data_IF_121928214923
#
_entry.id   IF_121928214923
#
_cell.length_a   1.000
_cell.length_b   1.000
_cell.length_c   1.000
_cell.angle_alpha   90.00
_cell.angle_beta   90.00
_cell.angle_gamma   90.00
#
_symmetry.space_group_name_H-M   'P 1'
#
loop_
_entity.id
_entity.type
_entity.pdbx_description
1 polymer ?
#
# COMPACT_ATOMS: atom_id res chain seq x y z
N UNK A 1 -28.83 2.74 5.86
CA UNK A 1 -27.60 3.49 6.20
C UNK A 1 -27.13 3.45 4.26
N UNK A 2 -26.20 4.32 4.28
CA UNK A 2 -25.43 4.13 2.71
C UNK A 2 -23.82 4.37 3.23
N UNK A 3 -23.16 2.73 3.37
CA UNK A 3 -21.80 2.38 2.94
C UNK A 3 -21.09 3.31 2.18
N UNK A 4 -21.04 4.26 2.37
CA UNK A 4 -19.73 4.62 1.53
C UNK A 4 -18.40 3.71 1.47
N UNK A 5 -18.33 3.24 0.31
CA UNK A 5 -16.90 1.93 0.20
C UNK A 5 -15.64 2.75 -0.15
N UNK A 6 -14.97 2.77 0.84
CA UNK A 6 -13.52 3.02 0.12
C UNK A 6 -12.98 2.56 -0.90
N UNK A 7 -12.53 3.48 -2.30
CA UNK A 7 -11.86 3.29 -3.34
C UNK A 7 -10.74 3.11 -3.75
N UNK A 8 -9.98 3.75 -3.08
CA UNK A 8 -8.53 4.13 -2.93
C UNK A 8 -7.76 3.69 -1.66
N UNK A 9 -7.20 2.67 -2.07
CA UNK A 9 -6.36 2.06 -0.86
C UNK A 9 -4.95 2.19 -1.03
N UNK A 10 -4.10 2.52 -0.38
CA UNK A 10 -2.49 2.44 -0.60
C UNK A 10 -1.83 2.10 0.66
N UNK A 11 -0.73 0.85 0.43
CA UNK A 11 0.08 0.03 0.96
C UNK A 11 1.41 1.36 1.30
N UNK A 12 2.07 1.34 2.38
CA UNK A 12 3.27 1.94 2.71
C UNK A 12 4.12 0.78 3.16
N UNK A 13 5.17 0.57 2.33
CA UNK A 13 5.83 -0.64 2.85
C UNK A 13 5.82 -1.68 2.12
N UNK A 14 6.68 -2.71 1.80
CA UNK A 14 7.01 -4.15 0.97
C UNK A 14 7.49 -5.27 1.75
N UNK A 15 7.11 -5.05 3.26
CA UNK A 15 7.55 -5.98 3.91
C UNK A 15 6.41 -7.54 4.22
N UNK A 16 6.78 -8.34 4.78
CA UNK A 16 5.51 -9.74 4.73
C UNK A 16 4.13 -9.63 4.71
N UNK A 17 3.54 -8.00 5.89
CA UNK A 17 2.89 -7.77 6.20
C UNK A 17 1.63 -6.98 4.79
N UNK A 18 2.84 -6.36 4.60
CA UNK A 18 2.23 -5.83 3.29
C UNK A 18 1.80 -6.70 2.19
N UNK A 19 3.06 -7.71 1.84
CA UNK A 19 2.67 -8.66 1.18
C UNK A 19 1.24 -9.86 1.26
N UNK A 20 1.18 -9.91 2.69
CA UNK A 20 -0.32 -10.57 2.92
C UNK A 20 -1.35 -9.95 2.83
N UNK A 21 -1.50 -8.54 3.06
CA UNK A 21 -2.57 -8.16 3.19
C UNK A 21 -3.26 -7.98 1.85
N UNK A 22 -2.01 -7.32 1.09
CA UNK A 22 -2.11 -7.33 -0.45
C UNK A 22 -3.15 -9.06 -1.21
N UNK A 23 -2.63 -9.70 -0.72
CA UNK A 23 -2.82 -10.93 -1.30
C UNK A 23 -4.05 -11.12 -0.62
N UNK A 24 -4.70 -11.31 0.88
CA UNK A 24 -5.74 -10.82 1.27
C UNK A 24 -7.54 -9.99 0.71
N UNK A 25 -6.68 -9.21 0.64
CA UNK A 25 -7.42 -7.75 -0.21
C UNK A 25 -7.59 -7.88 -1.48
N UNK A 26 -6.62 -8.64 -2.41
CA UNK A 26 -6.86 -9.22 -3.78
C UNK A 26 -8.29 -10.20 -4.13
N UNK A 27 -8.13 -11.45 -2.85
CA UNK A 27 -8.76 -12.18 -2.78
C UNK A 27 -10.34 -12.27 -2.45
N UNK A 28 -10.89 -11.07 -1.89
CA UNK A 28 -11.78 -10.66 -1.29
C UNK A 28 -12.29 -9.76 -2.71
N UNK A 29 -11.58 -9.62 -3.51
CA UNK A 29 -11.87 -8.43 -4.68
C UNK A 29 -12.09 -6.77 -4.19
N UNK A 30 -11.16 -6.59 -3.08
CA UNK A 30 -10.46 -5.57 -2.86
C UNK A 30 -9.06 -5.11 -3.07
N UNK A 31 -9.14 -4.45 -4.47
CA UNK A 31 -8.09 -4.24 -4.88
C UNK A 31 -6.79 -2.90 -4.15
N UNK A 32 -5.98 -3.22 -3.49
CA UNK A 32 -5.22 -1.64 -3.29
C UNK A 32 -4.54 -0.98 -4.47
N UNK A 33 -5.12 0.13 -4.70
CA UNK A 33 -4.51 0.75 -6.01
C UNK A 33 -3.07 0.56 -6.25
N UNK A 34 -2.36 1.07 -4.93
CA UNK A 34 -0.96 1.58 -4.98
C UNK A 34 0.15 1.19 -3.75
N UNK A 35 1.12 0.74 -4.32
CA UNK A 35 1.94 0.03 -2.99
C UNK A 35 3.56 1.06 -2.88
N UNK A 36 4.01 1.80 -1.96
CA UNK A 36 4.81 2.39 -1.89
C UNK A 36 6.33 1.39 -1.19
N UNK A 37 7.03 1.28 -2.06
CA UNK A 37 8.44 0.45 -1.58
C UNK A 37 9.70 1.37 -1.20
N UNK A 38 10.52 1.76 -0.50
CA UNK A 38 11.61 2.08 -0.56
C UNK A 38 12.77 1.41 -0.93
N UNK A 39 12.58 0.22 -1.51
CA UNK A 39 13.73 -0.65 -2.56
C UNK A 39 12.85 -1.77 -3.27
N UNK A 40 12.98 -1.84 -4.45
CA UNK A 40 12.85 -2.37 -5.42
C UNK A 40 12.19 -4.14 -5.71
N UNK A 41 13.42 -4.47 -4.58
CA UNK A 41 13.72 -5.62 -4.36
C UNK A 41 12.16 -7.30 -4.08
N UNK A 42 11.36 -6.50 -3.93
CA UNK A 42 10.16 -6.98 -3.90
C UNK A 42 8.65 -6.34 -4.74
N UNK A 43 8.97 -5.69 -5.56
CA UNK A 43 8.10 -5.30 -6.35
C UNK A 43 7.05 -6.32 -7.08
N UNK A 44 8.08 -7.29 -7.86
CA UNK A 44 7.56 -8.00 -8.78
C UNK A 44 6.25 -9.00 -8.29
N UNK A 45 6.42 -9.36 -6.90
CA UNK A 45 5.05 -9.90 -6.50
C UNK A 45 3.84 -9.06 -6.13
N UNK A 46 3.90 -8.05 -5.89
CA UNK A 46 2.64 -7.27 -6.01
C UNK A 46 2.49 -6.70 -6.88
N UNK A 47 3.11 -6.48 -8.35
CA UNK A 47 2.86 -6.60 -9.63
C UNK A 47 2.33 -7.36 -10.20
N UNK A 48 2.65 -8.49 -10.05
CA UNK A 48 1.62 -9.65 -10.18
C UNK A 48 -0.09 -9.95 -10.03
N UNK A 49 -0.20 -8.96 -8.42
CA UNK A 49 -1.06 -8.91 -8.06
C UNK A 49 -2.46 -7.35 -8.26
N UNK A 50 -1.75 -7.22 -9.45
CA UNK A 50 -2.15 -6.12 -10.31
C UNK A 50 -2.33 -4.68 -9.50
N UNK A 51 -1.16 -4.68 -7.92
CA UNK A 51 -1.11 -3.62 -7.14
C UNK A 51 -0.02 -2.58 -8.20
N UNK A 52 -0.25 -1.20 -8.27
CA UNK A 52 1.02 -0.44 -8.76
C UNK A 52 1.91 -0.32 -7.49
N UNK A 53 2.87 -0.55 -8.38
CA UNK A 53 4.45 -0.61 -7.18
C UNK A 53 4.73 1.07 -7.49
N UNK A 54 5.43 1.71 -6.70
CA UNK A 54 5.96 2.96 -6.17
C UNK A 54 7.14 3.11 -5.46
N UNK A 55 8.29 3.76 -6.21
CA UNK A 55 9.23 4.06 -5.46
C UNK A 55 9.69 5.54 -4.25
N UNK A 56 9.44 6.03 -5.62
CA UNK A 56 9.28 8.06 -4.91
C UNK A 56 8.01 8.21 -4.51
N UNK A 57 8.27 8.84 -2.85
CA UNK A 57 7.36 9.82 -2.00
C UNK A 57 6.40 10.42 -3.05
N UNK A 58 7.25 11.36 -4.54
CA UNK A 58 6.40 12.16 -5.59
C UNK A 58 4.94 11.39 -6.10
N UNK A 59 5.25 10.07 -6.40
CA UNK A 59 4.26 9.44 -6.88
C UNK A 59 3.23 8.81 -6.11
N UNK A 60 3.69 9.01 -4.25
CA UNK A 60 2.61 8.60 -3.65
C UNK A 60 0.58 9.26 -4.25
N UNK A 61 -0.06 8.56 -4.66
CA UNK A 61 -1.64 8.74 -4.87
C UNK A 61 -2.05 9.64 -3.56
N UNK A 62 -2.93 10.45 -3.72
CA UNK A 62 -4.01 10.45 -2.78
C UNK A 62 -4.70 9.42 -2.25
N UNK A 63 -5.39 8.97 -1.59
CA UNK A 63 -5.78 7.66 -0.97
C UNK A 63 -6.77 8.15 0.47
N UNK A 64 -8.06 7.65 0.19
CA UNK A 64 -8.49 7.60 1.58
C UNK A 64 -8.38 7.15 2.49
N UNK A 65 -7.94 5.69 2.07
CA UNK A 65 -7.01 5.08 3.10
C UNK A 65 -5.47 4.74 3.07
N UNK A 66 -4.60 5.33 3.96
CA UNK A 66 -3.50 4.92 3.65
C UNK A 66 -3.19 3.48 4.98
N UNK A 67 -2.76 2.16 4.57
CA UNK A 67 -2.09 1.20 5.28
C UNK A 67 -0.43 1.59 5.82
N UNK A 68 -0.18 1.98 7.50
CA UNK A 68 1.53 1.83 7.22
C UNK A 68 1.52 0.35 7.23
N UNK A 69 2.41 -0.66 6.41
CA UNK A 69 2.90 -2.01 7.04
C UNK A 69 4.29 -1.68 7.03
N UNK A 70 5.01 -1.33 7.94
CA UNK A 70 6.02 -0.68 8.12
C UNK A 70 6.84 -1.37 9.67
N UNK A 71 7.92 -1.38 9.92
CA UNK A 71 8.09 -1.52 11.01
C UNK A 71 8.06 -0.24 12.09
N UNK A 72 8.03 -0.77 13.52
CA UNK A 72 7.60 0.15 14.42
C UNK A 72 8.06 1.97 14.24
N UNK A 73 9.32 1.41 14.64
CA UNK A 73 10.23 3.01 14.28
C UNK A 73 9.77 3.02 13.17
N UNK A 74 9.68 3.15 11.99
CA UNK A 74 9.65 3.84 11.05
C UNK A 74 7.96 4.29 10.59
N UNK A 75 7.41 4.60 12.07
CA UNK A 75 5.86 4.67 11.63
C UNK A 75 5.62 6.44 11.70
N UNK A 76 6.74 6.92 11.97
CA UNK A 76 6.69 8.76 12.01
C UNK A 76 7.07 8.77 11.02
N UNK A 77 8.47 8.34 10.46
CA UNK A 77 9.25 9.00 9.16
C UNK A 77 7.86 8.66 7.78
N UNK A 78 6.99 7.20 7.86
CA UNK A 78 6.39 7.20 6.99
C UNK A 78 4.79 7.96 6.92
N UNK A 79 4.29 7.89 7.66
CA UNK A 79 3.17 9.09 8.35
C UNK A 79 3.88 10.58 7.35
N UNK A 80 4.68 10.72 7.55
CA UNK A 80 4.93 12.08 7.26
C UNK A 80 5.41 12.25 5.61
N UNK A 81 5.72 10.96 5.04
CA UNK A 81 5.77 11.08 3.70
C UNK A 81 3.92 11.72 2.90
N UNK A 82 3.15 11.11 3.74
CA UNK A 82 1.74 10.96 2.73
C UNK A 82 1.05 12.39 2.54
N UNK A 83 0.35 12.50 1.57
CA UNK A 83 -0.33 13.50 1.01
C UNK A 83 -1.23 14.47 1.51
#
# INVERSE_FOLDING_TARGET
MNTQLIKNITIIGAGNVAYHLCKAFTARGVKPQQLFARSQSKAGAFAEMGVEVVHHVSEIKKSELFILAVNDDSIADAAALLP
#
